data_IF_910891256659
#
_entry.id   IF_910891256659
#
_cell.length_a   1.000
_cell.length_b   1.000
_cell.length_c   1.000
_cell.angle_alpha   90.00
_cell.angle_beta   90.00
_cell.angle_gamma   90.00
#
_symmetry.space_group_name_H-M   'P 1'
#
loop_
_entity.id
_entity.type
_entity.pdbx_description
1 polymer ?
#
# COMPACT_ATOMS: atom_id res chain seq x y z
N UNK A 1 27.76 44.36 -24.27
CA UNK A 1 28.27 43.55 -23.32
C UNK A 1 27.36 42.74 -22.95
N UNK A 2 27.00 41.45 -23.29
CA UNK A 2 25.70 40.71 -22.47
C UNK A 2 26.16 40.21 -21.36
N UNK A 3 25.37 40.28 -20.51
CA UNK A 3 25.11 39.89 -19.17
C UNK A 3 24.60 38.52 -19.15
N UNK A 4 25.19 37.74 -18.53
CA UNK A 4 25.50 36.22 -17.93
C UNK A 4 24.62 36.07 -17.07
N UNK A 5 23.17 35.83 -17.13
CA UNK A 5 22.05 35.56 -16.45
C UNK A 5 22.53 34.14 -15.47
N UNK A 6 23.75 33.65 -14.47
CA UNK A 6 24.18 32.67 -13.79
C UNK A 6 22.48 31.74 -13.54
N UNK A 7 22.28 30.34 -13.65
CA UNK A 7 21.53 29.40 -13.63
C UNK A 7 21.68 29.03 -12.36
N UNK A 8 21.33 29.47 -11.26
CA UNK A 8 21.92 28.84 -9.53
C UNK A 8 20.74 27.28 -10.23
N UNK A 9 21.17 26.36 -10.56
CA UNK A 9 20.80 25.19 -10.55
C UNK A 9 20.62 24.78 -9.10
N UNK A 10 19.32 24.64 -8.72
CA UNK A 10 19.07 23.82 -7.88
C UNK A 10 18.90 22.76 -8.17
N UNK A 11 19.59 22.11 -7.71
CA UNK A 11 19.79 20.34 -7.82
C UNK A 11 18.42 19.35 -6.49
N UNK A 12 17.64 19.86 -7.83
CA UNK A 12 16.33 18.94 -6.59
C UNK A 12 16.76 17.42 -6.20
N UNK A 13 16.92 17.56 -4.96
CA UNK A 13 17.44 15.99 -4.68
C UNK A 13 15.90 15.09 -5.58
N UNK A 14 16.30 13.85 -6.59
CA UNK A 14 15.21 12.94 -6.57
C UNK A 14 14.34 12.24 -5.61
N UNK A 15 13.37 12.68 -5.44
CA UNK A 15 12.57 12.03 -4.17
C UNK A 15 12.84 10.51 -4.20
N UNK A 16 13.01 9.48 -3.39
CA UNK A 16 13.26 8.00 -3.59
C UNK A 16 11.39 7.71 -3.06
N UNK A 17 11.46 5.97 -3.89
CA UNK A 17 10.06 5.70 -3.93
C UNK A 17 10.57 4.09 -3.72
N UNK A 18 9.39 2.91 -3.27
CA UNK A 18 9.02 2.20 -2.73
C UNK A 18 7.89 1.60 -2.96
N UNK A 19 7.43 0.11 -3.12
CA UNK A 19 6.73 -0.38 -3.16
C UNK A 19 6.27 -1.55 -2.47
N UNK A 20 5.07 -1.39 -1.59
CA UNK A 20 4.86 -2.66 -0.99
C UNK A 20 3.67 -3.65 -1.82
N UNK A 21 4.01 -5.08 -2.64
CA UNK A 21 2.78 -5.62 -3.05
C UNK A 21 2.09 -7.04 -2.63
N UNK A 22 1.16 -7.04 -2.04
CA UNK A 22 0.08 -8.14 -1.65
C UNK A 22 0.03 -9.18 -2.93
N UNK A 23 0.51 -10.85 -2.07
CA UNK A 23 0.01 -11.55 -2.92
C UNK A 23 -0.91 -12.02 -2.62
N UNK A 24 -1.77 -13.32 -3.18
CA UNK A 24 -2.56 -14.35 -2.91
C UNK A 24 -1.74 -15.61 -3.35
N UNK A 25 -2.05 -16.74 -2.15
CA UNK A 25 -1.11 -17.85 -2.51
C UNK A 25 -2.40 -18.68 -2.70
N UNK A 26 -2.02 -19.37 -4.03
CA UNK A 26 -3.11 -20.49 -4.61
C UNK A 26 -2.55 -21.68 -5.18
N UNK A 27 -3.66 -22.64 -4.49
CA UNK A 27 -3.50 -23.92 -5.29
C UNK A 27 -3.69 -24.01 -6.92
N UNK A 28 -2.18 -24.24 -7.20
CA UNK A 28 -2.40 -24.37 -8.85
C UNK A 28 -2.96 -24.80 -10.07
N UNK A 29 -4.05 -25.94 -9.36
CA UNK A 29 -4.62 -26.72 -9.65
C UNK A 29 -6.24 -26.09 -9.92
N UNK A 30 -6.80 -25.61 -8.75
CA UNK A 30 -8.27 -25.43 -8.60
C UNK A 30 -8.34 -23.11 -8.48
N UNK A 31 -7.35 -22.69 -8.49
CA UNK A 31 -6.72 -21.37 -8.11
C UNK A 31 -7.31 -21.49 -6.35
N UNK A 32 -7.70 -22.03 -5.49
CA UNK A 32 -8.00 -21.74 -4.43
C UNK A 32 -7.20 -21.67 -3.23
N UNK A 33 -7.46 -20.67 -2.79
CA UNK A 33 -6.51 -19.73 -1.72
C UNK A 33 -5.53 -20.80 -0.70
N UNK A 34 -4.74 -20.26 -0.75
CA UNK A 34 -3.98 -21.27 0.60
C UNK A 34 -3.23 -21.10 1.62
N UNK A 35 -3.32 -21.05 2.65
CA UNK A 35 -2.55 -20.51 3.92
C UNK A 35 -1.27 -21.19 4.13
N UNK A 36 -0.45 -20.94 3.57
CA UNK A 36 0.84 -21.10 3.27
C UNK A 36 1.94 -19.70 3.52
N UNK A 37 1.51 -18.53 4.20
CA UNK A 37 2.68 -17.88 4.03
C UNK A 37 3.77 -17.87 5.23
N UNK A 38 3.06 -18.69 6.48
CA UNK A 38 4.61 -19.37 7.61
C UNK A 38 5.85 -19.83 6.74
N UNK A 39 5.00 -20.86 5.63
CA UNK A 39 5.97 -21.62 5.18
C UNK A 39 7.04 -20.77 4.09
N UNK A 40 6.18 -19.92 3.62
CA UNK A 40 6.98 -20.06 2.54
C UNK A 40 8.30 -18.62 2.80
N UNK A 41 8.35 -17.95 3.98
CA UNK A 41 8.73 -17.14 5.33
C UNK A 41 10.18 -17.96 5.62
N UNK A 42 9.77 -19.38 6.03
CA UNK A 42 10.71 -20.60 6.37
C UNK A 42 11.58 -21.33 5.26
N UNK A 43 10.85 -20.85 4.22
CA UNK A 43 11.69 -21.14 3.36
C UNK A 43 12.77 -20.23 2.27
N UNK A 44 12.57 -18.80 2.69
CA UNK A 44 13.21 -17.81 2.54
C UNK A 44 14.34 -18.08 3.38
N UNK A 45 14.41 -18.05 4.65
CA UNK A 45 15.45 -18.31 5.88
C UNK A 45 15.34 -19.48 6.56
N UNK A 46 15.51 -20.78 6.02
CA UNK A 46 15.35 -21.93 6.47
C UNK A 46 16.41 -22.60 7.79
N UNK A 47 17.27 -21.18 8.24
CA UNK A 47 17.98 -21.53 8.79
C UNK A 47 18.04 -20.31 10.17
N UNK A 48 17.27 -19.06 9.87
CA UNK A 48 17.23 -18.18 10.70
C UNK A 48 18.39 -17.24 10.48
N UNK A 49 19.18 -17.81 9.73
CA UNK A 49 19.97 -16.53 9.18
C UNK A 49 20.03 -15.16 8.20
N UNK A 50 20.01 -14.26 9.20
CA UNK A 50 18.77 -13.09 8.62
C UNK A 50 19.84 -13.34 7.31
N UNK A 51 18.87 -13.28 6.21
CA UNK A 51 18.77 -13.55 4.98
C UNK A 51 19.55 -11.54 4.63
N UNK A 52 20.74 -11.10 4.07
CA UNK A 52 21.41 -10.27 3.52
C UNK A 52 20.28 -9.42 3.19
N UNK A 53 19.31 -8.67 3.38
CA UNK A 53 18.55 -7.64 3.09
C UNK A 53 18.76 -6.83 2.06
N UNK A 54 19.88 -6.61 1.94
CA UNK A 54 20.61 -5.78 0.97
C UNK A 54 20.01 -6.35 -1.13
N UNK A 55 20.59 -7.75 -0.62
CA UNK A 55 20.20 -8.07 -1.99
C UNK A 55 18.88 -9.07 -2.26
N UNK A 56 17.98 -8.96 -1.84
CA UNK A 56 16.22 -9.55 -1.98
C UNK A 56 15.56 -8.72 -1.44
N UNK A 57 14.38 -8.65 -2.09
CA UNK A 57 13.11 -8.21 -1.49
C UNK A 57 12.35 -8.23 -0.20
N UNK A 58 12.14 -7.94 0.80
CA UNK A 58 11.41 -8.15 1.68
C UNK A 58 10.29 -9.01 1.64
N UNK A 59 10.20 -10.36 1.98
CA UNK A 59 9.22 -10.99 2.71
C UNK A 59 8.38 -10.69 3.83
N UNK A 60 7.03 -10.62 4.47
CA UNK A 60 6.64 -10.08 4.96
C UNK A 60 4.79 -11.48 4.77
N UNK A 61 4.50 -11.64 6.52
CA UNK A 61 3.25 -12.03 6.24
C UNK A 61 2.42 -11.09 6.41
N UNK A 62 0.79 -11.41 6.36
CA UNK A 62 -0.10 -10.38 6.57
C UNK A 62 -1.17 -11.09 7.50
N UNK A 63 -2.56 -10.33 7.75
CA UNK A 63 -3.29 -10.86 9.46
C UNK A 63 -3.76 -12.37 8.52
N UNK A 64 -3.59 -12.43 7.41
CA UNK A 64 -3.82 -14.33 6.57
C UNK A 64 -3.22 -14.53 6.10
N UNK A 65 -2.65 -16.07 6.19
CA UNK A 65 -2.13 -16.97 5.87
C UNK A 65 -2.49 -17.35 4.58
N UNK A 66 -3.22 -16.60 3.74
CA UNK A 66 -3.57 -16.83 2.51
C UNK A 66 -2.48 -15.72 1.58
N UNK A 67 -1.73 -14.83 2.28
CA UNK A 67 -1.19 -13.29 1.42
C UNK A 67 0.10 -13.67 2.03
N UNK A 68 0.90 -13.06 0.88
CA UNK A 68 2.18 -13.02 1.27
C UNK A 68 2.77 -11.27 0.47
N UNK A 69 2.97 -11.03 1.09
CA UNK A 69 4.12 -9.55 1.21
C UNK A 69 5.32 -9.26 0.06
N UNK A 70 5.03 -8.47 -0.51
CA UNK A 70 7.21 -8.23 -1.14
C UNK A 70 7.26 -6.88 -1.41
N UNK A 71 8.39 -6.67 0.07
CA UNK A 71 8.43 -5.36 -0.19
C UNK A 71 10.15 -4.80 -0.45
N UNK A 72 9.93 -3.98 -1.32
CA UNK A 72 10.91 -3.34 -2.93
C UNK A 72 11.99 -2.77 -1.69
N UNK A 73 13.24 -2.32 -2.21
CA UNK A 73 14.06 -1.48 -1.90
C UNK A 73 13.25 0.22 -2.25
N UNK A 74 14.11 2.04 -1.65
CA UNK A 74 13.89 2.27 -2.36
C UNK A 74 14.42 2.74 -3.35
N UNK A 75 14.06 3.35 -4.70
CA UNK A 75 14.73 3.31 -5.88
C UNK A 75 14.35 5.12 -5.72
N UNK A 76 15.53 5.76 -6.93
CA UNK A 76 15.60 6.77 -7.50
C UNK A 76 14.79 6.97 -8.92
N UNK A 77 14.67 5.86 -9.37
CA UNK A 77 14.78 5.32 -10.87
C UNK A 77 13.31 4.52 -10.93
N UNK A 78 12.95 4.92 -12.22
CA UNK A 78 11.43 3.85 -12.52
C UNK A 78 12.02 2.58 -13.17
N UNK A 79 12.92 2.58 -13.95
CA UNK A 79 13.90 1.41 -14.14
C UNK A 79 14.44 0.69 -13.24
N UNK A 80 15.14 1.08 -12.07
CA UNK A 80 15.42 -0.41 -10.85
C UNK A 80 14.77 -0.37 -9.83
N UNK A 81 12.79 0.14 -9.42
CA UNK A 81 12.05 -0.16 -9.24
C UNK A 81 11.71 -1.32 -10.39
N UNK A 82 11.21 -1.05 -11.41
CA UNK A 82 10.67 -2.46 -12.36
C UNK A 82 11.69 -3.12 -12.29
N UNK A 83 12.81 -3.57 -12.59
CA UNK A 83 13.56 -4.41 -12.13
C UNK A 83 13.42 -5.19 -10.39
N UNK A 84 13.24 -4.83 -9.87
CA UNK A 84 12.97 -5.05 -8.23
C UNK A 84 11.69 -5.40 -8.04
N UNK A 85 10.79 -5.32 -9.15
CA UNK A 85 9.26 -6.14 -8.90
C UNK A 85 9.09 -6.76 -9.49
N UNK A 86 9.80 -6.83 -10.63
CA UNK A 86 9.76 -8.40 -11.49
C UNK A 86 10.55 -9.51 -10.73
N UNK A 87 11.46 -9.18 -9.98
CA UNK A 87 12.22 -9.95 -9.01
C UNK A 87 11.53 -10.52 -8.21
N UNK A 88 11.09 -9.68 -7.49
CA UNK A 88 10.20 -10.08 -6.27
C UNK A 88 9.39 -11.21 -6.54
N UNK A 89 8.13 -10.30 -7.54
CA UNK A 89 7.44 -11.43 -7.97
C UNK A 89 7.95 -12.97 -8.30
N UNK A 90 9.02 -13.01 -8.67
CA UNK A 90 9.85 -14.29 -9.25
C UNK A 90 10.15 -14.83 -8.58
N UNK A 91 10.51 -14.55 -6.95
CA UNK A 91 11.42 -14.96 -6.18
C UNK A 91 10.20 -15.89 -5.36
N UNK A 92 9.53 -14.57 -4.92
CA UNK A 92 8.36 -15.34 -4.09
C UNK A 92 6.92 -16.51 -4.91
N UNK A 93 7.05 -16.85 -5.82
CA UNK A 93 6.38 -17.40 -7.05
C UNK A 93 6.88 -18.51 -6.78
N UNK A 94 8.52 -18.44 -6.92
CA UNK A 94 9.86 -19.86 -6.75
C UNK A 94 9.44 -19.84 -5.22
N UNK A 95 9.37 -19.42 -4.33
CA UNK A 95 9.03 -19.91 -2.65
C UNK A 95 7.59 -20.80 -3.05
N UNK A 96 6.58 -20.22 -3.62
CA UNK A 96 5.10 -21.03 -3.82
C UNK A 96 5.20 -22.61 -4.19
N UNK A 97 6.11 -22.41 -5.05
CA UNK A 97 6.40 -23.72 -6.03
C UNK A 97 6.91 -24.91 -5.40
N UNK A 98 8.26 -24.28 -4.65
CA UNK A 98 8.60 -25.23 -3.71
C UNK A 98 7.67 -25.74 -2.69
N UNK A 99 6.26 -25.05 -2.35
CA UNK A 99 5.46 -25.35 -1.37
C UNK A 99 4.04 -25.71 -2.22
N UNK A 100 4.41 -26.40 -3.44
CA UNK A 100 3.23 -26.72 -4.33
C UNK A 100 2.02 -25.95 -4.83
N UNK A 101 2.71 -24.23 -4.59
CA UNK A 101 1.92 -23.52 -4.74
C UNK A 101 1.91 -22.79 -5.46
N UNK A 102 1.33 -21.05 -5.92
CA UNK A 102 1.51 -20.09 -7.00
C UNK A 102 1.26 -19.18 -6.46
N UNK A 103 1.72 -17.93 -6.49
CA UNK A 103 1.16 -16.33 -5.87
C UNK A 103 0.68 -16.07 -7.18
N UNK A 104 -0.54 -15.61 -6.87
CA UNK A 104 -1.29 -14.33 -8.19
C UNK A 104 -1.62 -13.07 -7.31
N UNK A 105 -1.82 -12.20 -8.24
CA UNK A 105 -1.90 -10.59 -8.65
C UNK A 105 -3.09 -10.74 -8.03
N UNK A 106 -3.94 -10.73 -7.14
CA UNK A 106 -5.24 -10.19 -7.20
C UNK A 106 -5.72 -9.73 -6.17
N UNK A 107 -6.72 -8.90 -6.22
CA UNK A 107 -7.02 -7.86 -4.97
C UNK A 107 -7.77 -8.57 -4.21
N UNK A 108 -8.33 -9.49 -4.55
CA UNK A 108 -9.71 -10.32 -3.54
C UNK A 108 -9.98 -11.85 -4.77
N UNK A 109 -9.76 -13.02 -3.55
CA UNK A 109 -10.45 -13.92 -4.23
C UNK A 109 -11.31 -14.22 -4.87
N UNK A 110 -11.38 -14.23 -6.27
CA UNK A 110 -12.71 -15.23 -7.43
C UNK A 110 -13.53 -16.10 -7.10
N UNK A 111 -12.73 -17.07 -6.11
CA UNK A 111 -13.24 -18.18 -5.47
C UNK A 111 -13.49 -17.82 -3.85
N UNK A 112 -14.73 -18.93 -3.50
CA UNK A 112 -15.13 -18.53 -2.35
C UNK A 112 -14.06 -19.47 -1.22
N UNK A 113 -13.54 -19.33 0.22
CA UNK A 113 -13.10 -19.51 0.92
C UNK A 113 -12.96 -18.62 2.53
N UNK A 114 -12.57 -19.77 3.50
CA UNK A 114 -12.18 -19.29 4.60
C UNK A 114 -10.86 -18.87 5.06
N UNK A 115 -10.51 -17.72 5.54
CA UNK A 115 -9.09 -17.03 5.56
C UNK A 115 -8.90 -17.65 7.10
N UNK A 116 -7.30 -17.84 7.20
CA UNK A 116 -6.41 -18.38 8.28
C UNK A 116 -5.83 -17.38 8.91
N UNK A 117 -6.35 -16.96 9.99
CA UNK A 117 -5.51 -16.22 10.68
C UNK A 117 -4.28 -16.32 10.67
N UNK A 118 -3.12 -15.24 10.93
CA UNK A 118 -1.75 -15.71 11.46
C UNK A 118 -1.97 -14.99 13.03
N UNK A 119 -1.18 -16.49 13.45
CA UNK A 119 -1.63 -16.22 15.19
C UNK A 119 -0.16 -15.19 15.42
N UNK A 120 -0.43 -14.29 15.81
CA UNK A 120 0.45 -13.36 17.08
C UNK A 120 -0.65 -12.64 17.80
N UNK A 121 0.03 -11.73 18.57
CA UNK A 121 -0.80 -10.51 19.56
C UNK A 121 -1.62 -9.61 18.73
N UNK A 122 -0.70 -8.99 17.99
CA UNK A 122 -1.34 -8.17 17.05
C UNK A 122 -2.39 -8.10 16.43
N UNK A 123 -2.28 -9.24 15.72
CA UNK A 123 -3.42 -9.80 14.70
C UNK A 123 -4.84 -10.12 15.71
N UNK A 124 -4.41 -11.32 16.31
CA UNK A 124 -5.35 -11.85 17.70
C UNK A 124 -6.21 -10.59 18.41
N UNK A 125 -5.30 -9.32 18.69
CA UNK A 125 -6.33 -8.33 18.65
C UNK A 125 -7.04 -7.26 17.76
N UNK A 126 -6.57 -7.87 16.57
CA UNK A 126 -7.46 -7.04 15.40
C UNK A 126 -8.94 -8.02 15.41
N UNK A 127 -8.35 -9.07 15.18
CA UNK A 127 -10.16 -10.37 15.36
C UNK A 127 -10.83 -10.05 16.34
N UNK A 128 -10.78 -10.02 17.16
CA UNK A 128 -11.76 -9.53 18.45
C UNK A 128 -11.79 -8.32 18.43
N UNK A 129 -11.45 -7.58 17.90
CA UNK A 129 -11.90 -6.21 17.93
C UNK A 129 -12.92 -5.65 16.82
N UNK A 130 -12.77 -6.48 15.84
CA UNK A 130 -13.08 -5.98 14.36
C UNK A 130 -14.04 -7.22 14.05
N UNK A 131 -13.85 -8.26 14.66
CA UNK A 131 -14.53 -9.51 14.94
C UNK A 131 -14.67 -9.85 13.04
N UNK A 132 -16.16 -10.06 12.62
CA UNK A 132 -16.28 -10.26 11.40
C UNK A 132 -15.66 -9.25 10.38
N UNK A 133 -15.44 -8.00 10.28
CA UNK A 133 -14.67 -6.95 9.83
C UNK A 133 -13.17 -7.92 9.33
N UNK A 134 -12.67 -8.35 10.25
CA UNK A 134 -11.37 -8.70 10.20
C UNK A 134 -11.58 -10.22 9.45
N UNK A 135 -11.76 -10.81 10.11
CA UNK A 135 -12.15 -12.47 9.76
C UNK A 135 -12.23 -12.51 8.07
N UNK A 136 -12.99 -11.59 7.46
CA UNK A 136 -13.68 -11.43 6.52
C UNK A 136 -12.75 -10.87 5.45
N UNK A 137 -11.54 -10.20 6.13
CA UNK A 137 -10.64 -9.43 5.49
C UNK A 137 -9.52 -9.71 4.72
N UNK A 138 -9.80 -10.60 3.59
CA UNK A 138 -8.70 -10.97 2.67
C UNK A 138 -8.65 -10.50 1.49
N UNK A 139 -7.92 -9.29 1.38
CA UNK A 139 -7.67 -8.43 -0.07
C UNK A 139 -6.22 -8.49 -0.16
N UNK A 140 -5.62 -8.44 -1.52
CA UNK A 140 -4.47 -8.00 -1.45
C UNK A 140 -4.11 -6.71 -1.83
N UNK A 141 -3.03 -5.18 -1.34
CA UNK A 141 -3.02 -4.10 -1.97
C UNK A 141 -1.83 -3.66 -2.86
N UNK A 142 -1.32 -2.95 -3.41
CA UNK A 142 -0.45 -2.32 -3.84
C UNK A 142 -0.25 -0.84 -2.69
N UNK A 143 0.52 -1.27 -1.83
CA UNK A 143 1.53 0.82 -1.32
C UNK A 143 2.20 1.25 -2.00
N UNK A 144 2.24 2.07 -1.76
CA UNK A 144 3.79 2.99 -2.67
C UNK A 144 4.03 4.02 -1.50
N UNK A 145 5.15 4.26 -1.07
CA UNK A 145 5.81 5.20 -0.19
C UNK A 145 6.79 6.26 -0.87
N UNK A 146 6.52 7.37 -0.59
CA UNK A 146 7.54 8.23 -1.53
C UNK A 146 8.35 8.98 -0.07
N UNK A 147 9.84 8.95 -0.03
CA UNK A 147 10.39 10.07 0.94
C UNK A 147 9.82 11.12 0.52
N UNK A 148 9.66 12.15 2.08
CA UNK A 148 9.77 12.98 2.03
C UNK A 148 10.34 13.65 3.59
N UNK A 149 10.94 15.57 3.13
CA UNK A 149 11.71 15.96 3.97
C UNK A 149 11.35 15.79 5.34
N UNK A 150 10.11 16.05 5.66
CA UNK A 150 9.55 16.70 7.06
C UNK A 150 8.22 15.99 7.10
N UNK A 151 7.68 15.73 8.49
CA UNK A 151 6.19 15.71 8.67
C UNK A 151 5.10 16.85 8.39
N UNK A 152 5.76 18.26 8.08
CA UNK A 152 5.11 19.53 7.77
C UNK A 152 4.70 19.25 6.16
N UNK A 153 5.71 18.60 5.46
CA UNK A 153 6.03 18.23 4.09
C UNK A 153 5.46 17.12 4.05
N UNK A 154 5.32 15.93 4.29
CA UNK A 154 4.46 15.02 4.44
C UNK A 154 2.43 15.29 4.24
N UNK A 155 2.15 16.25 5.50
CA UNK A 155 1.34 16.37 5.82
C UNK A 155 0.39 17.33 4.51
N UNK A 156 1.09 18.12 4.73
CA UNK A 156 1.58 18.96 2.90
C UNK A 156 0.96 18.35 1.56
N UNK A 157 1.39 17.49 1.64
CA UNK A 157 1.37 16.45 0.35
C UNK A 157 -0.19 15.60 0.94
N UNK A 158 -0.51 14.83 2.01
CA UNK A 158 -1.42 14.53 1.95
C UNK A 158 -2.99 15.46 2.05
N UNK A 159 -2.86 16.44 2.41
CA UNK A 159 -3.71 17.89 2.39
C UNK A 159 -4.32 17.64 0.61
N UNK A 160 -3.43 17.77 -0.08
CA UNK A 160 -3.53 18.38 -1.67
C UNK A 160 -3.82 17.08 -2.62
N UNK A 161 -2.88 15.93 -2.18
CA UNK A 161 -3.30 14.52 -2.91
C UNK A 161 -4.74 14.03 -2.92
N UNK A 162 -5.64 14.32 -2.18
CA UNK A 162 -6.95 13.88 -1.61
C UNK A 162 -7.87 13.44 -2.61
N UNK A 163 -8.09 14.28 -3.98
CA UNK A 163 -8.60 14.44 -4.67
C UNK A 163 -8.06 13.52 -6.22
N UNK A 164 -7.09 13.05 -5.59
CA UNK A 164 -6.20 12.28 -6.60
C UNK A 164 -6.09 10.35 -6.18
N UNK A 165 -6.50 10.78 -4.77
CA UNK A 165 -6.49 9.20 -4.90
C UNK A 165 -8.00 8.00 -5.44
N UNK A 166 -9.20 8.45 -5.54
CA UNK A 166 -10.03 7.54 -6.43
C UNK A 166 -9.59 7.50 -7.79
N UNK A 167 -8.65 8.49 -8.67
CA UNK A 167 -8.37 7.91 -10.20
C UNK A 167 -6.94 6.85 -9.60
N UNK A 168 -6.35 6.99 -9.19
CA UNK A 168 -5.46 5.70 -8.33
C UNK A 168 -6.23 4.33 -8.26
N UNK A 169 -7.18 4.40 -7.76
CA UNK A 169 -8.12 3.15 -7.48
C UNK A 169 -9.11 2.33 -8.93
N UNK A 170 -9.42 3.49 -9.59
CA UNK A 170 -9.75 3.22 -10.77
C UNK A 170 -8.57 2.94 -11.67
N UNK A 171 -7.65 3.07 -11.92
CA UNK A 171 -6.83 2.49 -12.84
C UNK A 171 -5.72 1.42 -11.90
N UNK A 172 -5.88 0.73 -10.59
CA UNK A 172 -5.33 -0.40 -10.56
C UNK A 172 -6.34 -1.23 -10.28
N UNK A 173 -7.62 -1.05 -10.35
CA UNK A 173 -8.89 -1.93 -9.88
C UNK A 173 -8.51 -3.41 -10.67
N UNK A 174 -8.31 -4.74 -9.87
CA UNK A 174 -8.34 -5.55 -10.05
C UNK A 174 -9.10 -6.74 -9.01
N UNK A 175 -9.86 -6.49 -8.57
CA UNK A 175 -10.91 -7.10 -8.09
C UNK A 175 -12.55 -6.95 -8.29
N UNK A 176 -12.92 -7.43 -9.42
CA UNK A 176 -14.10 -7.26 -8.97
C UNK A 176 -15.35 -8.43 -8.44
N UNK A 177 -14.70 -9.63 -8.39
CA UNK A 177 -14.79 -10.43 -7.49
C UNK A 177 -15.05 -10.70 -5.94
N UNK A 178 -15.51 -11.15 -5.10
CA UNK A 178 -15.88 -11.30 -3.71
C UNK A 178 -16.68 -12.75 -3.37
N UNK A 179 -15.68 -13.56 -2.37
CA UNK A 179 -16.20 -14.97 -1.91
C UNK A 179 -17.38 -15.84 -2.94
N UNK A 180 -16.36 -15.66 -4.44
CA UNK A 180 -17.17 -16.71 -5.35
C UNK A 180 -18.28 -16.23 -6.20
N UNK A 181 -18.60 -14.59 -5.50
CA UNK A 181 -19.53 -13.60 -6.12
C UNK A 181 -19.19 -12.91 -6.89
N UNK A 182 -19.58 -12.25 -8.66
CA UNK A 182 -19.10 -10.95 -9.02
C UNK A 182 -20.09 -9.84 -8.09
N UNK A 183 -19.00 -9.09 -7.55
CA UNK A 183 -19.77 -7.91 -6.83
C UNK A 183 -20.35 -6.64 -7.65
N UNK A 184 -20.11 -6.22 -8.90
CA UNK A 184 -20.49 -5.49 -9.68
C UNK A 184 -20.03 -4.52 -9.35
N UNK A 185 -18.42 -4.92 -8.88
CA UNK A 185 -17.42 -3.27 -8.52
C UNK A 185 -16.70 -3.72 -9.54
N UNK A 186 -15.64 -2.90 -9.73
CA UNK A 186 -14.58 -3.20 -10.48
C UNK A 186 -13.03 -3.12 -9.51
N UNK A 187 -13.39 -2.14 -8.53
CA UNK A 187 -12.21 -2.81 -7.39
C UNK A 187 -13.25 -3.36 -5.88
N UNK A 188 -13.57 -3.99 -5.65
CA UNK A 188 -14.33 -4.56 -4.41
C UNK A 188 -13.45 -4.74 -3.23
N UNK A 189 -12.03 -4.66 -3.17
CA UNK A 189 -11.01 -4.22 -2.07
C UNK A 189 -11.50 -3.22 -1.77
N UNK A 190 -12.05 -1.80 -2.48
CA UNK A 190 -12.12 -0.77 -1.83
C UNK A 190 -13.08 -0.41 -1.23
N UNK A 191 -14.02 -1.34 -1.32
CA UNK A 191 -15.92 -1.44 -0.63
C UNK A 191 -15.16 -2.52 0.99
N UNK A 192 -14.70 -3.39 0.39
CA UNK A 192 -14.46 -4.21 1.71
C UNK A 192 -13.23 -3.70 2.82
N UNK A 193 -12.38 -2.62 2.30
CA UNK A 193 -11.43 -1.77 3.02
C UNK A 193 -12.33 -0.91 3.90
N UNK A 194 -13.40 0.07 3.21
CA UNK A 194 -13.83 1.12 3.57
C UNK A 194 -14.86 0.53 5.09
N UNK A 195 -14.68 -0.27 5.06
CA UNK A 195 -15.66 -1.41 6.63
C UNK A 195 -14.83 -1.15 7.91
N UNK A 196 -13.62 -0.70 7.92
CA UNK A 196 -12.40 -0.23 8.33
C UNK A 196 -13.06 0.80 9.38
N UNK A 197 -12.89 1.18 10.47
CA UNK A 197 -13.28 1.98 11.14
C UNK A 197 -12.69 3.81 10.92
N UNK A 198 -11.58 3.51 10.00
CA UNK A 198 -10.42 4.79 10.07
C UNK A 198 -10.21 4.69 8.50
N UNK A 199 -11.20 3.84 7.69
CA UNK A 199 -10.54 3.58 6.20
C UNK A 199 -11.37 4.88 5.60
N UNK A 200 -10.84 5.20 4.27
CA UNK A 200 -11.04 6.26 3.64
C UNK A 200 -10.56 7.52 3.59
N UNK A 201 -10.96 8.34 2.51
CA UNK A 201 -10.22 9.61 2.81
C UNK A 201 -10.57 10.85 4.19
N UNK A 202 -9.72 11.71 4.27
CA UNK A 202 -9.63 12.34 5.61
C UNK A 202 -9.91 13.82 5.02
N UNK A 203 -10.20 14.56 6.18
CA UNK A 203 -10.36 16.01 5.33
C UNK A 203 -8.54 16.77 5.71
N UNK A 204 -8.64 17.77 5.52
CA UNK A 204 -7.78 18.25 5.48
C UNK A 204 -7.09 19.15 7.39
N UNK A 205 -5.71 18.33 7.41
CA UNK A 205 -5.29 18.63 8.44
C UNK A 205 -4.41 19.66 8.57
N UNK A 206 -4.17 20.70 8.10
CA UNK A 206 -2.86 21.34 7.68
C UNK A 206 -1.55 21.67 8.31
N UNK A 207 -1.84 21.11 9.18
CA UNK A 207 -0.44 21.09 10.27
C UNK A 207 0.24 19.39 10.55
N UNK A 208 1.01 19.15 10.37
CA UNK A 208 1.84 18.29 11.55
C UNK A 208 1.02 17.55 13.22
N UNK A 209 1.32 18.55 13.44
CA UNK A 209 1.03 19.29 14.94
C UNK A 209 -0.38 18.70 14.65
N UNK A 210 -1.76 18.71 13.93
CA UNK A 210 -2.33 18.58 13.65
C UNK A 210 -3.29 16.76 13.23
N UNK A 211 -2.46 16.44 12.70
CA UNK A 211 -2.54 14.85 12.58
C UNK A 211 -2.04 14.13 13.70
N UNK A 212 -0.67 14.50 13.67
CA UNK A 212 -0.13 13.53 15.18
C UNK A 212 -1.00 14.04 16.37
N UNK A 213 -2.55 14.64 16.53
CA UNK A 213 -3.17 14.69 17.61
C UNK A 213 -4.35 13.60 16.94
N UNK A 214 -4.48 14.01 15.75
CA UNK A 214 -5.59 13.26 15.75
C UNK A 214 -5.12 11.38 15.55
N UNK A 215 -3.98 11.20 15.09
CA UNK A 215 -3.50 9.88 15.35
C UNK A 215 -3.89 9.03 17.05
N UNK A 216 -2.93 10.35 17.53
CA UNK A 216 -2.84 10.13 19.02
C UNK A 216 -4.34 10.02 19.56
N UNK A 217 -5.19 10.86 18.93
CA UNK A 217 -6.59 10.88 19.84
C UNK A 217 -7.45 9.65 19.61
N UNK A 218 -7.70 9.14 17.83
CA UNK A 218 -7.97 8.00 17.53
C UNK A 218 -7.22 6.67 18.38
N UNK A 219 -5.72 6.78 18.46
CA UNK A 219 -5.15 5.08 19.45
C UNK A 219 -5.99 5.26 20.63
N UNK A 220 -5.90 6.66 21.43
CA UNK A 220 -6.13 6.81 22.80
C UNK A 220 -8.27 5.89 22.91
N UNK A 221 -8.80 5.39 21.97
CA UNK A 221 -9.65 5.32 22.03
C UNK A 221 -9.79 3.93 22.08
N UNK A 222 -8.08 3.33 21.83
CA UNK A 222 -7.95 1.44 21.99
C UNK A 222 -8.79 1.25 21.10
N UNK A 223 -9.49 1.54 20.11
CA UNK A 223 -10.21 0.96 18.91
C UNK A 223 -8.98 0.86 17.63
N UNK A 224 -8.16 1.64 17.58
CA UNK A 224 -7.39 1.85 16.29
C UNK A 224 -5.53 2.00 16.56
N UNK A 225 -4.87 0.89 16.25
CA UNK A 225 -3.54 0.92 16.73
C UNK A 225 -2.81 1.85 15.81
N UNK A 226 -2.59 2.10 14.71
CA UNK A 226 -2.54 2.69 13.61
C UNK A 226 -3.75 3.17 12.82
N UNK A 227 -4.18 4.25 12.50
CA UNK A 227 -5.14 4.34 10.95
C UNK A 227 -4.47 3.99 9.93
N UNK A 228 -6.22 3.58 9.27
CA UNK A 228 -6.04 3.19 7.87
C UNK A 228 -6.64 4.02 6.82
N UNK A 229 -6.10 5.15 7.25
CA UNK A 229 -6.20 6.27 6.07
C UNK A 229 -5.80 5.81 4.73
N UNK A 230 -6.89 6.09 3.44
CA UNK A 230 -6.46 6.14 2.50
C UNK A 230 -5.04 6.57 1.72
N UNK A 231 -4.34 7.47 2.54
CA UNK A 231 -2.62 7.95 2.27
C UNK A 231 -2.90 8.05 3.90
N UNK A 232 -1.22 7.96 4.33
CA UNK A 232 -0.82 8.29 5.41
C UNK A 232 0.70 8.94 5.33
N UNK A 233 1.14 9.34 6.52
CA UNK A 233 2.53 9.53 7.35
C UNK A 233 2.94 8.04 7.68
N UNK A 234 3.68 7.45 7.39
CA UNK A 234 4.32 6.02 7.51
C UNK A 234 4.94 6.24 8.90
N UNK A 235 4.89 5.30 9.96
CA UNK A 235 5.17 5.24 11.08
C UNK A 235 6.68 4.80 10.89
N UNK A 236 7.26 4.03 10.85
CA UNK A 236 7.90 3.42 10.11
C UNK A 236 9.38 4.07 9.18
N UNK A 237 8.73 5.49 8.36
CA UNK A 237 9.64 5.56 6.78
C UNK A 237 9.70 7.30 6.87
N UNK A 238 10.59 7.96 6.64
CA UNK A 238 10.19 9.16 6.39
C UNK A 238 9.34 9.44 5.31
N UNK A 239 8.10 9.03 4.93
CA UNK A 239 8.00 8.49 3.50
C UNK A 239 5.73 8.88 3.88
N UNK A 240 5.89 9.68 2.79
CA UNK A 240 4.01 9.33 2.52
C UNK A 240 3.30 7.95 1.96
N UNK A 241 2.56 7.42 2.71
CA UNK A 241 2.23 5.69 2.32
C UNK A 241 0.97 5.56 1.59
N UNK A 242 1.08 5.62 -0.07
CA UNK A 242 -0.82 5.71 -0.12
C UNK A 242 -0.77 4.18 -0.61
N UNK A 243 -2.15 3.68 0.09
CA UNK A 243 -2.81 2.39 0.45
C UNK A 243 -4.26 2.16 -0.21
N UNK A 244 -4.29 3.04 -1.39
CA UNK A 244 -5.64 2.95 -1.69
C UNK A 244 -5.80 1.68 -2.93
N UNK A 245 -4.51 1.68 -3.57
CA UNK A 245 -4.32 0.60 -4.84
C UNK A 245 -4.79 -0.41 -4.47
N UNK A 246 -5.40 -1.22 -5.81
CA UNK A 246 -5.15 -2.83 -5.38
C UNK A 246 -4.10 -3.40 -6.40
N UNK A 247 -3.31 -4.45 -5.66
CA UNK A 247 -2.20 -5.01 -6.25
C UNK A 247 -2.85 -5.33 -7.90
N UNK A 248 -1.63 -4.84 -9.13
CA UNK A 248 -1.85 -4.83 -10.06
C UNK A 248 -1.36 -6.22 -10.83
N UNK A 249 -2.27 -6.79 -11.40
CA UNK A 249 -2.04 -8.24 -12.52
C UNK A 249 -0.58 -7.66 -13.18
N UNK A 250 -0.54 -7.24 -13.97
CA UNK A 250 0.58 -6.99 -14.55
C UNK A 250 2.02 -5.80 -13.92
N UNK A 251 3.12 -6.30 -14.14
CA UNK A 251 3.99 -5.27 -12.57
C UNK A 251 4.33 -4.28 -13.42
N UNK A 252 3.97 -4.22 -14.69
CA UNK A 252 4.54 -2.49 -15.55
C UNK A 252 3.19 -1.71 -14.88
N UNK A 253 1.82 -2.18 -14.66
CA UNK A 253 0.77 -1.68 -13.75
C UNK A 253 1.30 -0.81 -12.58
N UNK A 254 1.88 -1.57 -12.28
CA UNK A 254 2.72 -1.33 -10.52
C UNK A 254 3.66 -0.12 -10.68
N UNK A 255 4.53 -0.43 -11.81
CA UNK A 255 5.54 0.52 -11.86
C UNK A 255 4.93 1.81 -12.40
N UNK A 256 3.68 2.34 -13.19
CA UNK A 256 2.85 3.22 -13.45
C UNK A 256 2.47 3.93 -12.54
N UNK A 257 1.98 3.22 -11.31
CA UNK A 257 1.36 3.19 -10.42
C UNK A 257 1.79 4.34 -9.44
N UNK A 258 3.15 3.52 -8.86
CA UNK A 258 4.29 4.22 -8.23
C UNK A 258 5.09 5.48 -9.06
N UNK A 259 5.05 5.65 -10.27
CA UNK A 259 5.52 6.56 -10.71
C UNK A 259 4.50 7.65 -10.85
N UNK A 260 3.41 7.77 -10.94
CA UNK A 260 1.89 8.95 -10.85
C UNK A 260 1.99 9.07 -8.82
N UNK A 261 2.12 8.18 -8.16
CA UNK A 261 2.45 8.86 -6.77
C UNK A 261 3.47 9.47 -6.40
N UNK A 262 4.68 8.91 -7.11
CA UNK A 262 5.92 9.66 -6.79
C UNK A 262 6.06 11.23 -7.46
N UNK A 263 4.51 10.93 -8.68
CA UNK A 263 4.75 12.66 -9.61
C UNK A 263 3.88 13.09 -8.51
N UNK A 264 2.40 12.83 -7.88
CA UNK A 264 1.93 13.55 -6.80
C UNK A 264 2.45 14.05 -5.85
N UNK A 265 2.99 13.43 -5.40
CA UNK A 265 4.01 13.52 -3.92
C UNK A 265 4.85 14.85 -4.30
N UNK A 266 5.79 14.20 -5.67
CA UNK A 266 6.68 16.22 -5.80
C UNK A 266 5.53 17.31 -6.60
N UNK A 267 4.74 16.60 -6.73
CA UNK A 267 3.59 18.05 -6.89
C UNK A 267 3.32 18.82 -6.22
N UNK A 268 2.79 18.32 -5.12
CA UNK A 268 1.93 18.50 -4.00
C UNK A 268 3.08 19.35 -3.05
N UNK A 269 4.06 18.60 -3.06
CA UNK A 269 5.59 19.51 -2.40
C UNK A 269 5.43 20.79 -2.69
N UNK A 270 5.84 20.80 -4.20
CA UNK A 270 6.44 22.18 -4.96
C UNK A 270 5.27 22.97 -4.36
N UNK A 271 3.70 22.75 -4.56
CA UNK A 271 2.63 23.40 -4.54
C UNK A 271 2.49 24.26 -3.21
N UNK A 272 3.07 23.21 -1.87
CA UNK A 272 2.95 23.32 -0.58
C UNK A 272 4.20 24.85 -0.55
N UNK A 273 5.04 24.26 -1.16
CA UNK A 273 6.23 25.39 -1.12
C UNK A 273 5.96 26.94 -1.48
N UNK A 274 5.11 26.59 -2.39
CA UNK A 274 5.04 27.88 -3.09
C UNK A 274 3.38 28.67 -2.56
N UNK A 275 3.45 28.13 -1.58
CA UNK A 275 1.83 28.61 -0.68
C UNK A 275 0.99 28.54 -1.43
N UNK A 276 0.57 27.23 -2.42
CA UNK A 276 -0.82 27.39 -2.72
C UNK A 276 -1.50 26.43 -1.89
N UNK A 277 -2.53 26.77 -1.45
CA UNK A 277 -3.83 25.87 -0.88
C UNK A 277 -4.54 25.09 -1.14
N UNK A 278 -4.13 23.33 -0.38
CA UNK A 278 -4.97 22.34 -0.81
C UNK A 278 -6.53 22.82 -1.07
N UNK A 279 -6.99 22.07 -2.08
CA UNK A 279 -8.47 21.39 -2.71
C UNK A 279 -9.17 21.95 -0.97
N UNK A 280 -10.27 22.11 -0.91
CA UNK A 280 -11.17 22.32 0.58
C UNK A 280 -12.01 21.34 0.51
N UNK A 281 -11.95 20.08 -0.82
CA UNK A 281 -13.40 19.26 -0.83
C UNK A 281 -13.63 18.54 0.27
N UNK A 282 -14.44 18.13 1.25
CA UNK A 282 -15.27 17.47 2.16
C UNK A 282 -14.54 16.08 1.63
N UNK A 283 -14.17 15.72 3.31
CA UNK A 283 -13.99 13.90 2.66
C UNK A 283 -15.69 13.14 2.44
N UNK A 284 -16.44 13.50 2.70
CA UNK A 284 -17.51 12.96 2.35
C UNK A 284 -17.30 12.54 0.64
N UNK A 285 -17.30 14.08 0.16
CA UNK A 285 -17.43 13.91 -1.25
C UNK A 285 -16.61 13.15 -1.67
N UNK A 286 -15.43 13.58 -1.17
CA UNK A 286 -13.95 12.62 -2.03
C UNK A 286 -14.38 11.23 -2.24
N UNK A 287 -15.11 10.73 -1.18
CA UNK A 287 -15.59 9.26 -0.60
C UNK A 287 -16.65 8.73 -2.34
N UNK A 288 -16.96 9.88 -2.56
CA UNK A 288 -18.04 9.26 -3.70
C UNK A 288 -16.75 8.99 -4.84
N UNK A 289 -16.16 9.43 -4.73
CA UNK A 289 -15.21 8.85 -6.18
C UNK A 289 -14.49 7.59 -6.19
N UNK A 290 -14.59 7.25 -4.63
CA UNK A 290 -14.27 5.53 -4.32
C UNK A 290 -15.45 4.43 -4.72
N UNK A 291 -16.39 4.92 -5.11
CA UNK A 291 -17.40 4.23 -5.74
C UNK A 291 -17.57 4.62 -7.07
#
# INVERSE_FOLDING_TARGET
>A
MASAVAFVGHTYQVRTFGVEEEFLIVDPCNGSPLPLAADLLRLQDPFNQAVDRSTHPMLAVELHQEQLEVITHPHSSLSGLAAEIRAGRAFADSLARKAGARITALATSPLAGTPHATSNDRYDALLEKYALTAREQLTCGCHVHVSVGSDEEGVAVLDRIRSWLPPLIALSSNSPFWNGTDSGYASYRTQAWNRWSTAGPTDVFGTAQAYHKLVADLSGTGVVINPDFDARLSARHPTVEIRVSDVCLDPRDTVLIAALVRALVETASREWKAGQAPDMVPAIILRQGAW
#
